data_IF_959412377473
#
_entry.id   IF_959412377473
#
_cell.length_a   1.000
_cell.length_b   1.000
_cell.length_c   1.000
_cell.angle_alpha   90.00
_cell.angle_beta   90.00
_cell.angle_gamma   90.00
#
_symmetry.space_group_name_H-M   'P 1'
#
loop_
_entity.id
_entity.type
_entity.pdbx_description
1 polymer ?
#
# COMPACT_ATOMS: atom_id res chain seq x y z
N UNK A 1 3.82 2.39 5.78
CA UNK A 1 5.16 1.69 4.85
C UNK A 1 4.67 1.86 3.46
N UNK A 2 3.46 1.03 2.92
CA UNK A 2 3.26 1.16 1.31
C UNK A 2 3.63 2.11 0.43
N UNK A 3 3.09 3.30 1.27
CA UNK A 3 2.93 4.00 0.52
C UNK A 3 4.13 5.07 0.17
N UNK A 4 4.85 4.90 1.44
CA UNK A 4 6.70 5.49 1.23
C UNK A 4 6.90 4.13 -0.46
N UNK A 5 6.63 2.98 -0.16
CA UNK A 5 7.69 2.27 -1.21
C UNK A 5 6.88 2.44 -2.78
N UNK A 6 5.84 3.00 -2.43
CA UNK A 6 4.77 3.52 -3.89
C UNK A 6 5.94 4.72 -4.38
N UNK A 7 5.81 5.99 -3.38
CA UNK A 7 6.62 7.12 -3.90
C UNK A 7 8.14 7.09 -4.41
N UNK A 8 8.49 6.37 -3.25
CA UNK A 8 10.18 5.97 -4.00
C UNK A 8 10.24 5.01 -4.90
N UNK A 9 9.13 4.31 -5.79
CA UNK A 9 9.14 3.94 -6.94
C UNK A 9 8.95 4.43 -7.90
N UNK A 10 7.88 5.42 -7.81
CA UNK A 10 7.76 6.52 -8.47
C UNK A 10 9.08 7.30 -8.74
N UNK A 11 9.58 7.62 -7.86
CA UNK A 11 10.79 8.39 -8.18
C UNK A 11 11.82 7.88 -8.76
N UNK A 12 12.28 6.70 -8.76
CA UNK A 12 13.07 5.61 -9.24
C UNK A 12 12.42 5.15 -11.16
N UNK A 13 11.65 5.21 -11.46
CA UNK A 13 10.90 5.15 -12.99
C UNK A 13 10.84 6.46 -13.54
N UNK A 14 11.38 7.46 -12.64
CA UNK A 14 11.06 8.95 -13.23
C UNK A 14 12.94 8.97 -13.56
N UNK A 15 13.30 8.65 -13.03
CA UNK A 15 14.97 8.84 -12.62
C UNK A 15 15.64 8.01 -14.00
N UNK A 16 14.71 6.85 -14.14
CA UNK A 16 15.16 5.82 -15.52
C UNK A 16 14.36 6.72 -16.63
N UNK A 17 13.65 6.73 -16.82
CA UNK A 17 13.25 7.64 -17.77
C UNK A 17 13.75 8.89 -18.41
N UNK A 18 14.32 9.56 -16.97
CA UNK A 18 15.28 10.50 -17.66
C UNK A 18 16.80 10.28 -18.54
N UNK A 19 17.07 8.83 -17.51
CA UNK A 19 18.44 8.74 -18.16
C UNK A 19 17.94 7.75 -19.50
N UNK A 20 17.32 7.43 -19.72
CA UNK A 20 16.63 6.65 -21.20
C UNK A 20 16.53 8.04 -22.04
N UNK A 21 16.04 9.00 -21.89
CA UNK A 21 15.89 9.91 -22.77
C UNK A 21 17.19 10.80 -23.09
N UNK A 22 18.07 10.95 -22.19
CA UNK A 22 19.48 11.26 -21.89
C UNK A 22 20.15 10.45 -23.14
N UNK A 23 20.24 9.03 -23.08
CA UNK A 23 20.97 8.18 -24.02
C UNK A 23 20.38 8.09 -25.27
N UNK A 24 19.03 8.24 -25.44
CA UNK A 24 17.98 8.39 -26.88
C UNK A 24 18.80 10.05 -27.59
N UNK A 25 18.82 11.07 -26.57
CA UNK A 25 19.64 12.06 -26.97
C UNK A 25 21.30 11.99 -27.63
N UNK A 26 21.71 11.26 -26.63
CA UNK A 26 23.71 10.90 -26.93
C UNK A 26 23.32 10.08 -28.24
N UNK A 27 22.31 8.93 -28.61
CA UNK A 27 22.12 8.23 -29.56
C UNK A 27 21.88 8.91 -30.93
N UNK A 28 21.06 10.03 -30.92
CA UNK A 28 20.45 11.06 -32.53
C UNK A 28 22.03 12.02 -32.42
N UNK A 29 22.48 12.36 -31.64
CA UNK A 29 23.48 13.01 -31.70
C UNK A 29 24.54 12.46 -32.60
N UNK A 30 24.99 11.55 -32.17
CA UNK A 30 25.99 10.25 -32.51
C UNK A 30 25.62 10.05 -33.89
N UNK A 31 24.04 10.35 -34.46
CA UNK A 31 24.03 9.90 -35.60
C UNK A 31 24.03 11.13 -36.48
N UNK A 32 23.77 12.03 -36.00
CA UNK A 32 23.85 13.34 -36.82
C UNK A 32 25.61 14.06 -37.36
N UNK A 33 26.55 13.35 -36.20
CA UNK A 33 27.39 13.59 -36.39
C UNK A 33 27.74 12.73 -37.71
N UNK A 34 27.85 11.43 -37.43
CA UNK A 34 28.00 9.89 -38.29
C UNK A 34 27.10 10.62 -39.68
N UNK A 35 26.37 11.23 -39.80
CA UNK A 35 25.97 11.80 -41.19
C UNK A 35 26.64 12.82 -41.68
N UNK A 36 26.78 13.55 -41.11
CA UNK A 36 27.86 15.12 -41.88
C UNK A 36 29.24 14.45 -42.26
N UNK A 37 30.17 13.37 -41.35
CA UNK A 37 31.20 13.14 -41.42
C UNK A 37 31.39 11.86 -42.40
N UNK A 38 30.59 11.27 -42.81
CA UNK A 38 30.59 10.15 -43.25
C UNK A 38 29.56 10.23 -44.90
N UNK A 39 30.45 9.82 -45.64
CA UNK A 39 29.98 9.94 -47.20
C UNK A 39 29.26 8.55 -47.36
N UNK A 40 28.38 9.06 -48.17
CA UNK A 40 27.17 7.97 -48.61
C UNK A 40 27.62 6.97 -49.55
N UNK A 41 28.23 6.33 -49.74
CA UNK A 41 28.09 5.30 -51.14
C UNK A 41 26.97 4.83 -51.54
N UNK A 42 27.21 5.29 -52.95
CA UNK A 42 25.82 5.00 -54.09
C UNK A 42 26.11 4.06 -54.86
N UNK A 43 25.74 3.39 -55.43
CA UNK A 43 25.70 2.41 -56.43
C UNK A 43 25.76 3.15 -57.99
N UNK A 44 26.21 2.20 -59.14
CA UNK A 44 25.92 2.86 -60.79
C UNK A 44 25.14 3.95 -60.74
N UNK A 45 23.66 2.93 -60.46
CA UNK A 45 22.46 3.32 -60.10
C UNK A 45 21.72 4.47 -59.47
N UNK A 46 22.75 4.99 -58.45
CA UNK A 46 22.29 6.05 -57.72
C UNK A 46 21.73 5.39 -56.07
N UNK A 47 21.30 4.27 -56.27
CA UNK A 47 20.59 3.55 -54.97
C UNK A 47 21.63 3.96 -53.90
N UNK A 48 21.60 4.24 -52.30
CA UNK A 48 22.37 4.26 -51.53
C UNK A 48 22.66 2.88 -51.49
N UNK A 49 24.46 2.41 -51.04
CA UNK A 49 24.73 1.03 -50.97
C UNK A 49 24.54 1.30 -48.69
N UNK A 50 24.45 0.16 -48.15
CA UNK A 50 24.38 0.08 -46.92
C UNK A 50 23.15 -0.08 -46.09
N UNK A 51 22.82 -0.58 -44.73
CA UNK A 51 21.90 -0.71 -43.97
C UNK A 51 21.17 0.44 -44.26
N UNK A 52 19.80 0.37 -44.10
CA UNK A 52 18.62 1.50 -43.81
C UNK A 52 18.63 2.07 -42.92
N UNK A 53 18.35 3.38 -42.53
CA UNK A 53 18.09 4.09 -41.43
C UNK A 53 17.37 3.47 -40.11
N UNK A 54 18.00 2.76 -39.20
CA UNK A 54 17.07 1.59 -38.45
C UNK A 54 16.31 3.67 -37.65
N UNK A 55 14.57 3.71 -37.97
CA UNK A 55 14.20 4.57 -37.19
C UNK A 55 13.78 3.79 -35.87
N UNK A 56 14.33 4.53 -34.89
CA UNK A 56 13.66 4.39 -33.35
C UNK A 56 12.84 5.06 -33.17
N UNK A 57 11.36 4.73 -32.59
CA UNK A 57 10.43 4.93 -31.77
C UNK A 57 10.68 3.89 -30.58
N UNK A 58 11.74 3.82 -29.79
CA UNK A 58 11.70 3.00 -29.46
C UNK A 58 11.13 4.29 -27.75
N UNK A 59 10.12 3.52 -27.01
CA UNK A 59 9.20 4.33 -25.95
C UNK A 59 9.94 3.51 -24.64
N UNK A 60 9.90 4.61 -23.35
CA UNK A 60 10.64 3.80 -22.26
C UNK A 60 9.42 3.06 -21.82
N UNK A 61 9.73 1.79 -21.39
CA UNK A 61 8.98 0.70 -20.72
C UNK A 61 9.50 0.65 -18.92
N UNK A 62 8.71 0.67 -18.48
CA UNK A 62 9.92 0.73 -17.02
C UNK A 62 9.28 -1.40 -16.64
N UNK A 63 10.46 -1.10 -15.72
CA UNK A 63 10.15 -2.79 -15.44
C UNK A 63 9.50 -3.67 -14.62
N UNK A 64 8.91 -4.82 -15.55
CA UNK A 64 7.75 -5.65 -14.95
C UNK A 64 8.67 -6.19 -14.27
N UNK A 65 7.77 -7.25 -13.30
CA UNK A 65 7.86 -8.17 -12.54
C UNK A 65 7.36 -9.68 -13.22
N UNK A 66 7.27 -10.25 -12.48
CA UNK A 66 7.38 -11.72 -13.32
C UNK A 66 5.77 -12.21 -13.41
N UNK A 67 4.74 -11.59 -12.77
CA UNK A 67 3.29 -11.54 -13.31
C UNK A 67 3.19 -10.65 -14.34
N UNK A 68 4.38 -9.89 -14.94
CA UNK A 68 4.20 -8.89 -15.85
C UNK A 68 3.51 -7.42 -15.51
N UNK A 69 3.60 -7.41 -14.57
CA UNK A 69 3.27 -5.97 -14.20
C UNK A 69 4.06 -5.04 -13.70
N UNK A 70 3.84 -3.72 -13.36
CA UNK A 70 5.03 -2.98 -13.08
C UNK A 70 4.89 -2.91 -11.32
N UNK A 71 5.98 -2.77 -10.34
CA UNK A 71 5.99 -2.32 -9.12
C UNK A 71 5.21 -1.24 -8.40
N UNK A 72 4.70 -0.75 -9.36
CA UNK A 72 4.15 0.86 -8.80
C UNK A 72 2.61 -0.22 -9.04
N UNK A 73 2.13 -0.81 -10.01
CA UNK A 73 0.55 -1.56 -9.71
C UNK A 73 0.23 -2.77 -8.58
N UNK A 74 1.14 -3.42 -8.93
CA UNK A 74 1.78 -4.48 -7.74
C UNK A 74 1.31 -3.72 -6.17
N UNK A 75 1.82 -2.59 -5.93
CA UNK A 75 1.76 -1.68 -4.88
C UNK A 75 0.80 -1.23 -4.61
N UNK A 76 -0.42 -0.80 -6.25
CA UNK A 76 -1.82 -0.18 -5.62
C UNK A 76 -2.46 -1.57 -5.75
N UNK A 77 -3.00 -2.79 -6.17
CA UNK A 77 -3.21 -3.82 -5.94
C UNK A 77 -3.20 -4.76 -4.41
N UNK A 78 -2.32 -4.77 -3.81
CA UNK A 78 -1.76 -5.10 -2.24
C UNK A 78 -2.52 -4.31 -1.26
N UNK A 79 -3.02 -3.35 -1.51
CA UNK A 79 -3.49 -2.43 -0.51
C UNK A 79 -4.79 -3.19 0.54
N UNK A 80 -5.65 -3.63 -0.51
CA UNK A 80 -6.65 -4.36 0.58
C UNK A 80 -6.39 -5.47 0.92
N UNK A 81 -5.50 -6.54 0.13
CA UNK A 81 -4.89 -7.72 0.73
C UNK A 81 -4.33 -7.82 2.23
N UNK A 82 -3.33 -6.32 2.13
CA UNK A 82 -2.23 -6.27 3.04
C UNK A 82 -3.69 -5.96 4.72
N UNK A 83 -4.64 -6.06 4.12
CA UNK A 83 -6.05 -5.46 5.46
C UNK A 83 -6.40 -6.64 5.71
N UNK A 84 -6.53 -7.62 4.94
CA UNK A 84 -7.32 -8.71 5.29
C UNK A 84 -6.56 -10.02 5.55
N UNK A 85 -7.15 -11.24 6.44
CA UNK A 85 -6.10 -12.57 6.14
C UNK A 85 -5.79 -13.19 5.37
N UNK A 86 -5.04 -14.20 5.01
CA UNK A 86 -4.44 -14.77 3.96
C UNK A 86 -5.56 -15.81 4.09
N UNK A 87 -6.04 -16.43 4.69
CA UNK A 87 -7.19 -17.24 4.00
C UNK A 87 -8.18 -16.68 3.05
N UNK A 88 -8.39 -15.36 3.24
CA UNK A 88 -9.52 -14.41 2.68
C UNK A 88 -8.95 -13.56 1.33
N UNK A 89 -7.65 -14.47 0.94
CA UNK A 89 -7.31 -13.89 -0.45
C UNK A 89 -8.10 -14.81 -1.82
N UNK A 90 -7.89 -14.04 -2.84
CA UNK A 90 -7.89 -14.78 -4.02
C UNK A 90 -6.40 -15.39 -4.26
N UNK A 91 -6.51 -16.45 -5.53
CA UNK A 91 -5.40 -16.88 -6.07
C UNK A 91 -4.07 -15.84 -6.59
N UNK A 92 -5.12 -14.85 -7.49
CA UNK A 92 -4.44 -13.54 -7.52
C UNK A 92 -3.36 -12.70 -6.49
N UNK A 93 -4.20 -12.67 -5.41
CA UNK A 93 -4.18 -11.70 -4.40
C UNK A 93 -2.99 -12.48 -3.77
N UNK A 94 -2.62 -13.77 -3.61
CA UNK A 94 -1.65 -14.75 -2.85
C UNK A 94 -0.43 -14.74 -3.56
N UNK A 95 -0.70 -14.82 -5.17
CA UNK A 95 0.57 -14.35 -5.87
C UNK A 95 1.05 -12.87 -5.79
N UNK A 96 0.25 -11.92 -6.17
CA UNK A 96 1.26 -10.53 -5.32
C UNK A 96 1.41 -10.10 -4.30
N UNK A 97 0.88 -10.93 -3.23
CA UNK A 97 1.61 -10.75 -1.79
C UNK A 97 2.92 -11.22 -1.94
N UNK A 98 3.12 -12.48 -2.32
CA UNK A 98 4.25 -13.03 -2.80
C UNK A 98 5.27 -12.47 -2.65
N UNK A 99 5.02 -12.34 -4.20
CA UNK A 99 6.24 -11.00 -4.96
C UNK A 99 6.04 -9.85 -4.18
N UNK A 100 5.26 -8.80 -3.60
CA UNK A 100 5.26 -7.97 -2.45
C UNK A 100 6.48 -8.31 -0.94
N UNK A 101 6.32 -9.21 -0.80
CA UNK A 101 7.08 -9.94 0.49
C UNK A 101 8.90 -10.58 0.18
N UNK A 102 8.61 -10.92 -1.00
CA UNK A 102 10.02 -10.98 -1.89
C UNK A 102 10.75 -9.65 -1.95
N UNK A 103 9.94 -8.80 -2.38
CA UNK A 103 10.67 -7.48 -2.69
C UNK A 103 10.77 -6.69 -1.31
N UNK A 104 10.05 -6.70 -0.75
CA UNK A 104 9.97 -5.98 0.70
C UNK A 104 9.69 -6.89 2.02
N UNK A 105 10.94 -7.77 2.98
CA UNK A 105 10.47 -8.76 3.62
C UNK A 105 9.84 -8.37 4.85
N UNK A 106 10.45 -6.63 5.38
CA UNK A 106 9.74 -6.11 6.42
C UNK A 106 8.35 -5.84 6.45
N UNK A 107 7.98 -5.69 5.06
CA UNK A 107 6.49 -5.76 4.84
C UNK A 107 5.60 -7.26 4.95
N UNK A 108 6.61 -8.09 5.01
CA UNK A 108 5.88 -9.60 5.59
C UNK A 108 5.94 -9.30 7.02
N UNK A 109 7.09 -9.12 7.54
CA UNK A 109 7.19 -9.30 8.97
C UNK A 109 6.05 -7.99 9.68
N UNK A 110 5.75 -6.77 9.45
CA UNK A 110 5.04 -6.19 9.66
C UNK A 110 3.25 -6.98 9.88
N UNK A 111 2.86 -7.75 8.65
CA UNK A 111 2.29 -8.27 8.26
C UNK A 111 1.57 -9.23 9.14
N UNK A 112 3.05 -9.92 9.42
CA UNK A 112 3.02 -11.00 10.35
C UNK A 112 2.50 -10.67 11.63
N UNK A 113 2.86 -9.64 12.22
CA UNK A 113 3.03 -8.87 13.69
C UNK A 113 1.40 -8.41 13.40
N UNK A 114 0.79 -8.16 12.79
CA UNK A 114 -0.37 -7.21 12.43
C UNK A 114 -1.38 -8.85 12.62
N UNK A 115 -1.37 -9.70 11.76
CA UNK A 115 -1.98 -10.89 11.65
C UNK A 115 -1.77 -11.65 13.28
N UNK A 116 -0.52 -11.17 13.82
CA UNK A 116 -0.46 -12.31 14.90
C UNK A 116 -1.70 -11.20 16.46
N UNK A 117 -1.67 -10.14 16.34
CA UNK A 117 -2.28 -9.21 17.11
C UNK A 117 -3.86 -9.74 16.94
N UNK A 118 -4.37 -9.67 15.62
CA UNK A 118 -5.62 -9.77 15.09
C UNK A 118 -6.04 -11.14 16.00
N UNK A 119 -5.08 -12.73 15.78
CA UNK A 119 -5.51 -13.40 15.83
C UNK A 119 -5.55 -13.64 17.67
N UNK A 120 -4.63 -12.76 18.46
CA UNK A 120 -5.10 -12.50 20.09
C UNK A 120 -6.32 -12.19 20.28
N UNK A 121 -7.38 -10.94 19.44
CA UNK A 121 -8.31 -10.85 19.67
C UNK A 121 -9.78 -11.73 19.17
N UNK A 122 -9.30 -12.35 18.07
CA UNK A 122 -9.73 -13.63 18.04
C UNK A 122 -10.12 -14.72 18.82
N UNK A 123 -8.82 -15.04 19.09
CA UNK A 123 -8.67 -16.51 19.75
C UNK A 123 -8.84 -16.75 21.23
N UNK A 124 -8.18 -15.36 21.55
CA UNK A 124 -8.05 -15.81 23.36
C UNK A 124 -9.80 -15.28 23.43
N UNK A 125 -10.14 -15.99 24.82
CA UNK A 125 -11.44 -15.94 25.47
C UNK A 125 -11.16 -15.43 27.04
N UNK A 126 -10.10 -15.57 27.43
CA UNK A 126 -9.50 -15.09 29.14
C UNK A 126 -8.95 -14.04 28.57
N UNK A 127 -9.33 -13.01 29.91
CA UNK A 127 -8.21 -11.56 30.06
C UNK A 127 -7.16 -11.99 30.49
N UNK A 128 -6.77 -13.03 31.28
CA UNK A 128 -5.50 -13.65 31.64
C UNK A 128 -4.70 -13.96 30.46
N UNK A 129 -5.15 -14.84 29.54
CA UNK A 129 -4.23 -15.56 28.86
C UNK A 129 -4.97 -14.41 27.51
N UNK A 130 -5.49 -13.64 26.64
CA UNK A 130 -4.81 -12.71 26.71
C UNK A 130 -3.61 -11.28 26.87
N UNK A 131 -3.24 -11.54 27.74
CA UNK A 131 -2.58 -10.39 28.80
C UNK A 131 -0.99 -10.68 28.53
N UNK A 132 -1.04 -12.15 28.85
CA UNK A 132 0.00 -13.02 28.74
C UNK A 132 0.13 -12.74 26.91
N UNK A 133 -0.66 -13.10 26.29
CA UNK A 133 -0.42 -13.05 24.71
C UNK A 133 0.19 -11.42 24.05
N UNK A 134 -0.75 -10.49 24.45
CA UNK A 134 -0.07 -9.22 24.20
C UNK A 134 1.53 -8.79 24.43
N UNK A 135 1.95 -9.33 25.51
CA UNK A 135 3.56 -8.96 26.41
C UNK A 135 3.93 -9.78 25.58
N UNK A 136 3.91 -11.26 24.83
CA UNK A 136 4.88 -11.78 24.19
C UNK A 136 4.77 -11.05 22.49
N UNK A 137 3.48 -10.65 21.84
CA UNK A 137 3.47 -9.67 20.49
C UNK A 137 4.14 -8.72 21.00
N UNK A 138 4.60 -7.89 21.94
CA UNK A 138 4.89 -6.99 22.16
C UNK A 138 6.49 -6.80 22.37
N UNK A 139 7.46 -7.89 22.86
CA UNK A 139 8.62 -8.47 22.71
C UNK A 139 8.91 -9.17 21.11
N UNK A 140 7.96 -9.09 21.06
CA UNK A 140 8.37 -9.83 19.22
C UNK A 140 8.05 -8.37 18.09
N UNK A 141 7.69 -7.22 19.03
CA UNK A 141 7.54 -5.88 17.92
C UNK A 141 8.63 -5.48 18.50
N UNK A 142 9.05 -5.42 19.46
CA UNK A 142 10.40 -4.53 19.87
C UNK A 142 11.48 -5.53 19.13
N UNK A 143 11.54 -6.37 18.59
CA UNK A 143 12.50 -7.39 18.29
C UNK A 143 12.48 -6.48 16.24
N UNK A 144 11.41 -6.49 15.77
CA UNK A 144 11.33 -5.84 14.36
C UNK A 144 11.73 -4.61 13.61
N UNK A 145 12.43 -3.86 14.75
CA UNK A 145 12.63 -2.55 14.65
C UNK A 145 12.14 -1.38 13.97
N UNK A 146 10.05 -1.92 13.16
CA UNK A 146 9.47 -1.41 12.83
C UNK A 146 8.73 -0.18 13.57
N UNK A 147 8.85 1.06 13.49
CA UNK A 147 8.20 2.18 13.64
C UNK A 147 7.35 2.49 13.89
N UNK A 148 6.65 2.73 12.72
CA UNK A 148 5.28 2.12 12.98
C UNK A 148 4.59 1.16 13.68
N UNK A 149 5.02 0.13 13.17
CA UNK A 149 4.21 -0.87 14.47
C UNK A 149 4.39 -0.81 16.00
N UNK A 150 5.73 -0.47 16.11
CA UNK A 150 6.14 -0.12 17.76
C UNK A 150 5.38 1.23 18.08
N UNK A 151 5.12 2.38 17.23
CA UNK A 151 4.01 3.22 17.91
C UNK A 151 2.50 2.25 18.17
N UNK A 152 1.89 1.78 17.32
CA UNK A 152 0.71 0.64 17.26
C UNK A 152 0.67 -0.04 18.73
N UNK A 153 2.49 -0.85 18.90
CA UNK A 153 2.23 -1.51 20.20
C UNK A 153 2.52 -0.30 21.48
N UNK A 154 3.13 0.78 21.71
CA UNK A 154 3.20 1.56 22.27
C UNK A 154 1.27 2.58 22.79
N UNK A 155 0.70 2.78 22.10
CA UNK A 155 -0.30 3.34 22.25
C UNK A 155 -1.21 1.80 22.66
N UNK A 156 -1.10 0.80 22.49
CA UNK A 156 -1.72 -0.26 23.50
C UNK A 156 -1.30 -0.35 24.33
N UNK A 157 -0.01 -0.63 24.85
CA UNK A 157 0.56 -0.44 26.00
C UNK A 157 -0.24 0.26 26.78
N UNK A 158 0.21 1.58 26.35
CA UNK A 158 -0.21 2.99 27.44
C UNK A 158 -2.13 2.66 27.78
N UNK A 159 -2.76 2.64 26.87
CA UNK A 159 -4.22 2.13 27.30
C UNK A 159 -4.52 0.37 27.71
N UNK A 160 -3.65 -0.42 27.96
CA UNK A 160 -3.60 -2.39 28.17
C UNK A 160 -4.82 -2.44 28.33
N UNK A 161 -5.31 -2.12 29.73
CA UNK A 161 -6.08 -1.97 30.80
C UNK A 161 -7.80 -1.98 30.47
N UNK A 162 -7.96 -1.02 29.07
CA UNK A 162 -8.93 -0.62 28.76
C UNK A 162 -9.19 -1.72 27.46
N UNK A 163 -8.15 -1.86 26.90
CA UNK A 163 -8.01 -2.75 26.09
C UNK A 163 -8.65 -4.64 26.30
N UNK A 164 -8.16 -4.38 27.44
CA UNK A 164 -8.01 -6.02 28.40
C UNK A 164 -9.62 -6.67 27.88
N UNK A 165 -9.98 -5.53 28.72
CA UNK A 165 -11.95 -5.06 29.05
C UNK A 165 -12.48 -5.75 27.88
N UNK A 166 -11.93 -5.68 26.88
CA UNK A 166 -12.47 -6.57 25.49
C UNK A 166 -12.50 -7.82 25.89
N UNK A 167 -11.83 -8.69 26.34
CA UNK A 167 -12.02 -10.12 26.72
C UNK A 167 -12.84 -10.57 28.08
N UNK A 168 -13.48 -9.60 28.57
CA UNK A 168 -14.23 -9.74 30.01
C UNK A 168 -15.69 -9.94 29.27
N UNK A 169 -16.63 -9.44 28.18
CA UNK A 169 -17.48 -9.52 27.93
C UNK A 169 -17.31 -9.24 26.24
N UNK A 170 -16.55 -9.11 25.48
CA UNK A 170 -16.54 -9.09 24.07
C UNK A 170 -17.01 -8.31 23.52
N UNK A 171 -17.65 -7.55 24.30
CA UNK A 171 -18.33 -6.13 24.17
C UNK A 171 -18.00 -5.58 22.96
N UNK A 172 -18.33 -5.16 21.92
CA UNK A 172 -17.69 -4.36 20.52
C UNK A 172 -18.30 -2.73 20.81
N UNK A 173 -17.43 -1.87 20.42
CA UNK A 173 -18.34 -0.67 20.38
C UNK A 173 -19.32 -0.52 18.97
N UNK A 174 -19.33 -0.88 18.42
CA UNK A 174 -19.63 -1.42 16.75
C UNK A 174 -21.33 -0.75 16.88
N UNK A 175 -22.29 -1.24 18.36
CA UNK A 175 -23.94 -0.40 18.59
C UNK A 175 -23.42 1.08 18.46
N UNK A 176 -22.66 1.59 19.55
CA UNK A 176 -22.22 2.92 20.11
C UNK A 176 -21.94 3.57 18.50
N UNK A 177 -21.08 2.72 17.82
CA UNK A 177 -20.33 3.11 16.70
C UNK A 177 -21.79 4.04 15.56
N UNK A 178 -22.43 2.48 15.53
CA UNK A 178 -23.36 2.51 14.51
C UNK A 178 -24.42 4.05 14.76
N UNK A 179 -24.58 3.76 16.38
CA UNK A 179 -25.82 4.86 16.92
C UNK A 179 -24.98 6.58 16.05
N UNK A 180 -23.62 6.44 16.48
CA UNK A 180 -23.12 7.67 16.62
C UNK A 180 -23.10 8.17 14.83
N UNK A 181 -23.30 7.02 14.19
CA UNK A 181 -23.01 7.55 12.33
C UNK A 181 -24.40 7.49 12.67
N UNK A 182 -25.46 7.36 12.91
CA UNK A 182 -27.00 7.81 12.55
C UNK A 182 -27.32 9.14 12.91
N UNK A 183 -27.03 9.20 14.47
CA UNK A 183 -26.82 10.68 14.65
C UNK A 183 -26.12 11.62 14.02
N UNK A 184 -25.21 11.09 13.45
CA UNK A 184 -23.99 12.29 12.36
C UNK A 184 -25.28 12.43 10.99
N UNK A 185 -25.44 11.46 10.61
CA UNK A 185 -26.34 11.46 9.35
C UNK A 185 -27.69 12.50 9.89
N UNK A 186 -28.42 11.79 10.79
CA UNK A 186 -29.69 13.17 11.11
C UNK A 186 -29.00 14.80 11.42
N UNK A 187 -28.07 14.64 12.36
CA UNK A 187 -27.87 16.10 11.91
C UNK A 187 -26.75 16.60 10.58
N UNK A 188 -26.56 15.79 9.80
CA UNK A 188 -26.49 16.26 8.26
C UNK A 188 -27.73 16.79 7.87
N UNK A 189 -29.05 15.75 7.72
CA UNK A 189 -30.01 16.08 7.33
C UNK A 189 -30.85 17.19 7.52
N UNK A 190 -30.59 17.38 8.93
CA UNK A 190 -30.88 19.29 9.85
C UNK A 190 -29.98 20.42 9.73
N UNK A 191 -28.93 20.21 8.87
CA UNK A 191 -28.18 20.65 8.63
C UNK A 191 -27.48 22.00 9.62
N UNK A 192 -27.48 21.41 10.78
CA UNK A 192 -27.33 21.92 12.36
C UNK A 192 -28.27 21.62 13.20
N UNK A 193 -27.56 22.29 14.73
CA UNK A 193 -28.56 22.21 15.53
C UNK A 193 -28.48 23.31 15.98
N UNK A 194 -29.57 23.73 16.06
CA UNK A 194 -29.93 25.16 16.79
C UNK A 194 -30.52 25.17 18.23
N UNK A 195 -31.24 24.15 18.49
CA UNK A 195 -32.01 23.22 19.36
C UNK A 195 -31.37 22.01 20.34
N UNK A 196 -30.52 22.00 21.38
CA UNK A 196 -29.76 20.89 22.01
C UNK A 196 -30.78 20.29 22.36
N UNK A 197 -31.40 20.44 22.96
CA UNK A 197 -32.40 19.94 23.84
C UNK A 197 -33.76 19.44 23.09
N UNK A 198 -34.00 20.26 21.99
CA UNK A 198 -35.26 19.61 20.78
C UNK A 198 -34.24 18.35 20.13
N UNK A 199 -33.40 18.59 19.79
CA UNK A 199 -32.45 17.55 18.73
C UNK A 199 -32.25 16.14 20.30
N UNK A 200 -31.26 16.17 21.21
CA UNK A 200 -31.50 15.38 21.55
C UNK A 200 -32.97 14.61 21.83
N UNK A 201 -34.23 14.93 21.93
CA UNK A 201 -35.24 14.15 22.28
C UNK A 201 -35.59 13.98 20.95
N UNK A 202 -35.31 14.47 20.03
CA UNK A 202 -35.50 13.52 18.52
C UNK A 202 -34.75 12.23 18.58
N UNK A 203 -33.62 12.62 18.64
CA UNK A 203 -32.21 11.44 18.91
C UNK A 203 -32.82 10.20 19.53
N UNK A 204 -33.47 10.84 20.75
CA UNK A 204 -34.12 9.14 21.20
C UNK A 204 -35.61 8.85 20.85
N UNK A 205 -36.11 9.95 20.29
CA UNK A 205 -37.34 9.33 19.42
C UNK A 205 -37.14 8.66 18.53
N UNK A 206 -36.34 8.49 17.74
CA UNK A 206 -36.17 7.90 16.85
C UNK A 206 -35.18 6.86 17.02
N UNK A 207 -33.89 6.74 17.79
CA UNK A 207 -32.91 6.17 18.03
C UNK A 207 -33.10 5.40 19.46
N UNK A 208 -33.68 5.94 19.95
CA UNK A 208 -33.87 4.99 21.74
C UNK A 208 -34.79 4.30 21.89
#
# INVERSE_FOLDING_TARGET
MRMKLKRTNTTEVKREEREFRKQQEKRAKARDRYAETHEVKKSKNGKRLGRPRKRKNEKFEPKKLSNGETKADLLTHVRYPLTKNHNDWTDFQKEEMRLLFEIEPKMKAAYGLLCALRNIFSKKKDRKSAKKALHKWYKNVGRTRIREIISVRDTIKAKEEYVLNFFNNRSTNAPAESLNSKIKGLRAQVHGVSDLPFFMFRCFTIFG
#
